data_IF_473269604976
#
_entry.id   IF_473269604976
#
_cell.length_a   1.000
_cell.length_b   1.000
_cell.length_c   1.000
_cell.angle_alpha   90.00
_cell.angle_beta   90.00
_cell.angle_gamma   90.00
#
_symmetry.space_group_name_H-M   'P 1'
#
loop_
_entity.id
_entity.type
_entity.pdbx_description
1 polymer ?
#
# COMPACT_ATOMS: atom_id res chain seq x y z
N UNK A 1 -34.43 20.67 -67.63
CA UNK A 1 -33.21 21.05 -66.66
C UNK A 1 -33.73 21.57 -65.44
N UNK A 2 -33.55 20.42 -64.45
CA UNK A 2 -33.93 20.06 -62.80
C UNK A 2 -32.51 20.14 -62.55
N UNK A 3 -31.96 20.73 -61.74
CA UNK A 3 -30.54 20.93 -60.39
C UNK A 3 -31.01 19.81 -59.70
N UNK A 4 -29.89 19.43 -59.17
CA UNK A 4 -30.30 18.33 -57.97
C UNK A 4 -29.91 19.25 -56.67
N UNK A 5 -31.00 18.54 -55.57
CA UNK A 5 -30.65 19.14 -54.23
C UNK A 5 -29.82 18.20 -53.88
N UNK A 6 -28.59 19.40 -52.80
CA UNK A 6 -27.65 19.01 -52.08
C UNK A 6 -28.62 18.45 -50.45
N UNK A 7 -28.32 17.46 -50.24
CA UNK A 7 -28.96 16.80 -48.94
C UNK A 7 -27.35 17.70 -47.70
N UNK A 8 -27.97 18.38 -47.48
CA UNK A 8 -26.36 18.46 -46.44
C UNK A 8 -26.84 17.68 -44.61
N UNK A 9 -26.06 16.71 -44.68
CA UNK A 9 -25.76 15.56 -43.55
C UNK A 9 -25.29 16.47 -42.68
N UNK A 10 -25.89 16.93 -41.72
CA UNK A 10 -24.97 17.59 -39.84
C UNK A 10 -25.02 16.43 -39.06
N UNK A 11 -23.79 15.94 -39.10
CA UNK A 11 -23.61 14.81 -37.81
C UNK A 11 -23.13 15.73 -36.84
N UNK A 12 -23.47 16.51 -35.93
CA UNK A 12 -23.09 17.11 -34.66
C UNK A 12 -23.07 15.89 -33.67
N UNK A 13 -22.27 15.22 -33.77
CA UNK A 13 -21.64 14.42 -32.63
C UNK A 13 -20.98 15.53 -31.35
N UNK A 14 -21.89 15.72 -30.44
CA UNK A 14 -21.50 16.19 -29.47
C UNK A 14 -20.29 15.63 -29.18
N UNK A 15 -19.26 16.21 -29.34
CA UNK A 15 -17.74 15.86 -27.88
C UNK A 15 -18.03 16.47 -26.70
N UNK A 16 -19.06 15.39 -25.55
CA UNK A 16 -18.90 15.52 -24.81
C UNK A 16 -17.21 16.75 -23.90
N UNK A 17 -17.67 17.64 -23.57
CA UNK A 17 -16.40 18.80 -23.29
C UNK A 17 -16.08 17.85 -21.73
N UNK A 18 -15.08 16.95 -22.07
CA UNK A 18 -14.17 16.76 -20.64
C UNK A 18 -14.10 17.62 -19.54
N UNK A 19 -14.81 17.56 -18.74
CA UNK A 19 -14.98 18.55 -17.41
C UNK A 19 -12.98 18.52 -17.54
N UNK A 20 -12.28 19.84 -17.63
CA UNK A 20 -10.67 19.92 -17.28
C UNK A 20 -11.13 20.05 -16.24
N UNK A 21 -10.73 18.91 -14.68
CA UNK A 21 -10.22 18.93 -13.72
C UNK A 21 -9.14 19.65 -13.82
N UNK A 22 -9.39 20.50 -13.06
CA UNK A 22 -8.47 22.38 -12.93
C UNK A 22 -7.64 21.12 -11.41
N UNK A 23 -6.82 20.13 -11.87
CA UNK A 23 -5.58 19.85 -11.03
C UNK A 23 -4.73 20.53 -10.07
N UNK A 24 -5.03 21.06 -8.83
CA UNK A 24 -4.28 21.76 -8.02
C UNK A 24 -2.90 21.40 -8.80
N UNK A 25 -1.90 21.92 -9.01
CA UNK A 25 -0.88 21.92 -9.14
C UNK A 25 -0.15 21.80 -8.21
N UNK A 26 0.23 20.30 -7.83
CA UNK A 26 1.23 20.55 -6.58
C UNK A 26 2.32 20.83 -7.08
N UNK A 27 3.32 21.48 -6.33
CA UNK A 27 5.12 21.81 -6.98
C UNK A 27 5.60 20.98 -7.54
N UNK A 28 5.57 20.87 -8.95
CA UNK A 28 6.72 19.66 -8.98
C UNK A 28 7.79 19.53 -8.30
N UNK A 29 8.51 18.48 -8.04
CA UNK A 29 9.45 17.67 -6.90
C UNK A 29 10.86 18.85 -7.51
N UNK A 30 11.30 19.97 -7.15
CA UNK A 30 12.49 20.50 -7.35
C UNK A 30 14.14 19.25 -7.35
N UNK A 31 13.23 17.88 -7.17
CA UNK A 31 14.57 16.56 -7.48
C UNK A 31 15.00 16.54 -5.73
N UNK A 32 14.01 17.06 -4.51
CA UNK A 32 14.77 16.63 -3.72
C UNK A 32 12.85 16.41 -2.79
N UNK A 33 12.96 15.50 -2.09
CA UNK A 33 11.87 14.80 -1.59
C UNK A 33 11.43 16.12 0.00
N UNK A 34 10.06 16.36 0.25
CA UNK A 34 10.09 16.86 1.27
C UNK A 34 9.73 15.71 2.47
N UNK A 35 10.58 15.83 3.60
CA UNK A 35 10.85 15.18 4.67
C UNK A 35 10.74 15.96 5.50
N UNK A 36 9.29 15.11 6.72
CA UNK A 36 8.71 16.28 7.95
C UNK A 36 9.33 15.14 9.14
N UNK A 37 9.66 15.86 10.07
CA UNK A 37 10.01 15.17 11.23
C UNK A 37 9.11 15.13 12.25
N UNK A 38 8.76 14.47 12.47
CA UNK A 38 7.18 14.86 13.82
C UNK A 38 7.30 14.68 14.98
N UNK A 39 7.13 14.80 15.77
CA UNK A 39 6.85 15.17 17.70
C UNK A 39 7.29 13.36 18.00
N UNK A 40 7.65 13.02 18.89
CA UNK A 40 8.43 12.10 19.01
C UNK A 40 7.40 11.07 20.51
N UNK A 41 7.64 9.77 20.39
CA UNK A 41 6.94 8.87 20.77
C UNK A 41 6.22 9.55 22.04
N UNK A 42 4.28 8.99 22.39
CA UNK A 42 4.14 9.44 23.55
C UNK A 42 4.43 8.06 24.47
N UNK A 43 3.60 8.02 26.07
CA UNK A 43 4.36 6.91 27.00
C UNK A 43 3.67 5.80 26.34
N UNK A 44 2.24 5.62 25.56
CA UNK A 44 1.74 4.79 24.64
C UNK A 44 2.46 4.24 23.98
N UNK A 45 2.79 4.83 23.13
CA UNK A 45 3.68 4.46 21.75
C UNK A 45 5.01 3.66 22.38
N UNK A 46 5.56 4.25 23.22
CA UNK A 46 7.03 4.10 23.83
C UNK A 46 6.94 2.32 24.68
N UNK A 47 5.36 1.93 25.23
CA UNK A 47 5.20 0.72 25.65
C UNK A 47 4.60 0.22 24.51
N UNK A 48 3.80 0.17 23.37
CA UNK A 48 3.81 -0.66 22.26
C UNK A 48 4.73 -1.14 21.81
N UNK A 49 6.20 -0.27 21.22
CA UNK A 49 7.51 -0.39 20.86
C UNK A 49 8.09 -1.55 21.74
N UNK A 50 8.40 -0.66 22.83
CA UNK A 50 8.70 -2.09 24.02
C UNK A 50 7.68 -3.78 24.18
N UNK A 51 6.48 -3.58 23.98
CA UNK A 51 5.51 -4.96 24.01
C UNK A 51 6.10 -5.93 22.74
N UNK A 52 6.36 -5.12 21.52
CA UNK A 52 6.73 -5.57 20.47
C UNK A 52 7.82 -6.26 20.46
N UNK A 53 8.95 -5.26 21.04
CA UNK A 53 10.43 -6.43 21.33
C UNK A 53 10.23 -7.34 21.92
N UNK A 54 9.53 -7.54 23.03
CA UNK A 54 9.54 -8.78 23.80
C UNK A 54 8.61 -9.88 23.45
N UNK A 55 7.59 -9.50 22.77
CA UNK A 55 6.86 -10.15 21.89
C UNK A 55 7.12 -10.99 20.21
N UNK A 56 6.96 -9.76 19.31
CA UNK A 56 7.02 -9.64 18.24
C UNK A 56 8.53 -10.20 18.13
N UNK A 57 9.36 -9.18 18.09
CA UNK A 57 10.71 -9.61 17.46
C UNK A 57 11.32 -11.06 18.24
N UNK A 58 11.40 -11.84 19.15
CA UNK A 58 12.04 -13.08 19.61
C UNK A 58 10.88 -14.09 18.91
N UNK A 59 9.67 -13.73 18.52
CA UNK A 59 8.83 -14.33 17.09
C UNK A 59 9.32 -14.73 16.45
N UNK A 60 9.16 -13.72 15.94
CA UNK A 60 10.59 -13.81 14.63
C UNK A 60 11.76 -13.72 14.52
N UNK A 61 12.88 -14.21 15.45
CA UNK A 61 13.43 -14.18 15.91
C UNK A 61 14.08 -15.68 15.48
N UNK A 62 12.72 -16.36 16.09
CA UNK A 62 13.20 -17.82 16.44
C UNK A 62 12.60 -18.35 14.79
N UNK A 63 11.47 -17.98 13.84
CA UNK A 63 11.00 -18.27 12.49
C UNK A 63 11.68 -17.49 11.30
N UNK A 64 13.05 -16.92 11.58
CA UNK A 64 13.92 -16.38 11.08
C UNK A 64 15.09 -17.96 11.28
N UNK A 65 15.41 -18.43 11.99
CA UNK A 65 16.53 -19.47 12.08
C UNK A 65 15.86 -21.02 11.32
N UNK A 66 14.61 -20.74 10.96
CA UNK A 66 13.98 -22.04 10.49
C UNK A 66 12.97 -21.44 9.28
N UNK A 67 13.12 -20.75 8.48
CA UNK A 67 12.38 -20.37 7.63
C UNK A 67 11.08 -21.12 6.75
N UNK A 68 12.19 -22.06 6.57
CA UNK A 68 11.19 -23.32 5.81
C UNK A 68 10.14 -24.09 6.21
N UNK A 69 10.11 -24.33 7.49
CA UNK A 69 9.08 -24.90 8.50
C UNK A 69 7.84 -24.47 8.21
N UNK A 70 6.73 -25.01 8.45
CA UNK A 70 5.78 -25.28 7.76
C UNK A 70 4.85 -23.86 9.18
N UNK A 71 5.13 -22.75 9.69
CA UNK A 71 4.76 -21.94 10.62
C UNK A 71 3.53 -21.82 10.24
N UNK A 72 2.47 -21.72 11.31
CA UNK A 72 1.25 -21.31 10.82
C UNK A 72 1.01 -19.91 10.54
N UNK A 73 1.26 -19.24 9.81
CA UNK A 73 0.85 -17.75 9.87
C UNK A 73 -0.33 -17.33 9.82
N UNK A 74 -0.83 -18.27 9.33
CA UNK A 74 -2.25 -17.55 8.88
C UNK A 74 -3.20 -17.63 10.13
N UNK A 75 -2.52 -18.21 11.63
CA UNK A 75 -3.31 -18.66 12.85
C UNK A 75 -3.30 -16.68 13.03
N UNK A 76 -2.29 -16.35 12.87
CA UNK A 76 -2.75 -14.42 12.98
C UNK A 76 -3.45 -13.44 12.86
N UNK A 77 -4.22 -13.75 11.49
CA UNK A 77 -5.53 -13.26 10.48
C UNK A 77 -6.44 -13.87 11.14
N UNK A 78 -6.71 -15.40 11.38
CA UNK A 78 -7.64 -15.97 11.70
C UNK A 78 -7.99 -15.57 13.18
N UNK A 79 -7.14 -15.29 13.90
CA UNK A 79 -7.22 -15.34 15.44
C UNK A 79 -7.65 -13.52 15.70
N UNK A 80 -6.98 -12.50 14.87
CA UNK A 80 -7.86 -11.50 14.72
C UNK A 80 -9.18 -11.25 14.36
N UNK A 81 -9.81 -11.76 13.91
CA UNK A 81 -11.57 -12.08 13.69
C UNK A 81 -12.44 -12.25 15.13
N UNK A 82 -11.60 -12.22 16.19
CA UNK A 82 -12.21 -11.68 17.14
C UNK A 82 -12.50 -10.45 17.69
N UNK A 83 -11.71 -9.52 16.75
CA UNK A 83 -12.00 -8.31 16.66
C UNK A 83 -12.60 -7.41 15.69
N UNK A 84 -13.78 -6.60 16.83
CA UNK A 84 -14.99 -6.65 16.27
C UNK A 84 -14.77 -5.38 15.80
N UNK A 85 -15.75 -5.30 14.39
CA UNK A 85 -15.45 -3.80 13.49
C UNK A 85 -16.22 -2.61 14.51
N UNK A 86 -15.84 -1.39 13.93
CA UNK A 86 -16.70 0.13 15.04
C UNK A 86 -18.09 -0.55 14.51
N UNK A 87 -18.90 0.22 15.63
CA UNK A 87 -20.61 0.36 15.18
C UNK A 87 -20.72 1.10 13.59
N UNK A 88 -21.56 0.43 13.02
CA UNK A 88 -22.16 1.29 11.62
C UNK A 88 -21.01 0.81 10.53
N UNK A 89 -20.00 0.04 10.67
CA UNK A 89 -19.00 -0.43 9.58
C UNK A 89 -19.58 -1.17 8.98
N UNK A 90 -19.38 -1.48 7.70
CA UNK A 90 -20.41 -2.75 6.74
C UNK A 90 -19.29 -3.41 6.17
N UNK A 91 -18.84 -4.56 6.18
CA UNK A 91 -17.98 -5.10 5.00
C UNK A 91 -18.47 -5.92 4.47
N UNK A 92 -17.96 -6.17 3.09
CA UNK A 92 -18.76 -7.01 1.99
C UNK A 92 -17.56 -7.90 1.10
N UNK A 93 -17.50 -9.15 1.43
CA UNK A 93 -16.49 -9.89 0.07
C UNK A 93 -17.07 -9.82 -0.88
N UNK A 94 -15.84 -9.58 -1.71
CA UNK A 94 -15.64 -9.42 -3.26
C UNK A 94 -14.60 -10.50 -3.66
N UNK A 95 -15.30 -11.34 -4.57
CA UNK A 95 -14.80 -12.37 -5.51
C UNK A 95 -14.00 -11.79 -6.42
N UNK A 96 -12.63 -12.36 -6.57
CA UNK A 96 -11.65 -11.83 -7.77
C UNK A 96 -11.12 -13.19 -8.06
N UNK A 97 -10.73 -13.19 -9.71
CA UNK A 97 -10.03 -14.57 -10.37
C UNK A 97 -9.61 -15.38 -9.57
N UNK A 98 -8.34 -14.98 -8.78
CA UNK A 98 -7.70 -16.11 -8.05
C UNK A 98 -7.71 -15.77 -6.53
N UNK A 99 -8.36 -14.74 -5.82
CA UNK A 99 -8.26 -14.05 -4.49
C UNK A 99 -9.89 -13.81 -3.68
N UNK A 100 -9.57 -13.64 -3.20
CA UNK A 100 -10.51 -12.40 -2.51
C UNK A 100 -10.56 -11.46 -2.27
N UNK A 101 -11.54 -9.78 -2.01
CA UNK A 101 -11.25 -8.86 -1.36
C UNK A 101 -11.96 -8.61 0.00
N UNK A 102 -12.17 -7.71 0.61
CA UNK A 102 -12.84 -6.90 1.58
C UNK A 102 -13.56 -5.56 1.36
N UNK A 103 -14.58 -5.09 1.04
CA UNK A 103 -15.05 -3.56 0.80
C UNK A 103 -15.40 -3.29 2.10
N UNK A 104 -14.37 -1.93 2.51
CA UNK A 104 -14.91 -1.97 4.00
C UNK A 104 -15.03 -0.58 3.90
N UNK A 105 -16.24 0.15 4.69
CA UNK A 105 -16.90 1.25 4.77
C UNK A 105 -16.94 1.21 6.16
N UNK A 106 -16.65 2.51 6.84
CA UNK A 106 -16.99 3.46 8.24
C UNK A 106 -17.91 3.76 8.40
N UNK A 107 -18.77 4.17 9.37
CA UNK A 107 -20.16 4.71 9.77
C UNK A 107 -19.85 6.15 9.25
N UNK A 108 -20.94 6.63 8.28
CA UNK A 108 -20.91 7.67 7.68
C UNK A 108 -20.57 8.09 6.48
N UNK A 109 -19.40 6.72 6.17
CA UNK A 109 -18.48 7.02 4.56
C UNK A 109 -20.08 6.59 3.78
N UNK A 110 -20.38 7.22 2.42
CA UNK A 110 -20.81 7.34 1.27
C UNK A 110 -20.66 5.49 1.07
N UNK A 111 -21.44 4.92 0.11
CA UNK A 111 -21.35 3.43 -0.55
C UNK A 111 -20.29 3.62 -1.64
N UNK A 112 -19.58 2.23 -2.59
CA UNK A 112 -18.97 2.71 -3.51
C UNK A 112 -19.44 2.70 -5.05
N UNK A 113 -19.89 3.60 -5.38
CA UNK A 113 -20.51 3.70 -6.28
C UNK A 113 -19.88 4.38 -7.70
N UNK A 114 -18.93 4.45 -7.53
CA UNK A 114 -17.98 4.54 -8.61
C UNK A 114 -17.93 6.13 -8.89
N UNK A 115 -18.37 6.90 -8.55
CA UNK A 115 -18.78 8.19 -8.61
C UNK A 115 -17.53 9.05 -7.76
N UNK A 116 -17.11 8.80 -6.63
CA UNK A 116 -16.11 9.28 -5.42
C UNK A 116 -14.77 8.54 -5.59
N UNK A 117 -13.82 9.20 -4.91
CA UNK A 117 -12.73 8.13 -4.65
C UNK A 117 -12.71 6.67 -3.83
N UNK A 118 -12.20 6.19 -3.84
CA UNK A 118 -12.13 4.60 -2.91
C UNK A 118 -10.37 4.49 -3.13
N UNK A 119 -10.19 3.38 -1.96
CA UNK A 119 -8.72 3.20 -1.72
C UNK A 119 -8.86 1.98 -2.14
N UNK A 120 -7.96 1.41 -2.94
CA UNK A 120 -7.41 -0.29 -2.76
C UNK A 120 -6.17 -0.22 -1.83
N UNK A 121 -6.49 -1.49 -1.09
CA UNK A 121 -5.64 -1.37 0.46
C UNK A 121 -4.68 -2.79 0.21
N UNK A 122 -3.50 -2.62 -0.10
CA UNK A 122 -2.31 -3.83 0.29
C UNK A 122 -2.03 -4.25 1.56
N UNK A 123 -2.39 -5.18 2.63
CA UNK A 123 -1.95 -5.47 3.96
C UNK A 123 -0.36 -5.63 3.77
N UNK A 124 -0.03 -5.34 5.02
CA UNK A 124 1.48 -5.89 5.08
C UNK A 124 1.22 -7.19 5.59
N UNK A 125 2.96 -7.82 6.47
CA UNK A 125 3.42 -9.39 7.08
C UNK A 125 3.72 -10.25 6.24
N UNK A 126 5.41 -9.18 5.24
CA UNK A 126 5.85 -9.83 4.71
C UNK A 126 5.58 -10.65 3.63
N UNK A 127 4.38 -10.10 3.16
CA UNK A 127 3.98 -11.47 2.24
C UNK A 127 3.73 -13.39 2.62
N UNK A 128 3.51 -13.19 4.13
CA UNK A 128 3.60 -14.28 4.80
C UNK A 128 2.48 -14.63 5.22
N UNK A 129 2.22 -13.42 6.37
CA UNK A 129 1.01 -13.59 7.18
C UNK A 129 -0.07 -12.57 7.20
N UNK A 130 -0.51 -11.63 8.59
CA UNK A 130 -1.99 -11.06 7.84
C UNK A 130 -2.93 -10.83 7.10
N UNK A 131 -3.39 -9.95 6.90
CA UNK A 131 -5.09 -10.34 6.07
C UNK A 131 -5.66 -9.40 6.62
N UNK A 132 -7.08 -9.45 6.26
CA UNK A 132 -8.15 -8.60 6.25
C UNK A 132 -8.62 -8.25 7.78
N UNK A 133 -8.02 -9.18 8.64
CA UNK A 133 -8.72 -9.18 10.33
C UNK A 133 -8.04 -8.77 11.18
N UNK A 134 -6.59 -8.80 10.93
CA UNK A 134 -5.67 -7.94 11.23
C UNK A 134 -5.79 -6.45 11.33
N UNK A 135 -5.06 -6.38 9.96
CA UNK A 135 -5.74 -5.00 9.27
C UNK A 135 -7.10 -4.35 9.62
N UNK A 136 -8.28 -4.58 10.09
CA UNK A 136 -9.41 -4.10 10.12
C UNK A 136 -9.79 -2.86 10.22
N UNK A 137 -9.16 -2.85 12.00
CA UNK A 137 -9.45 -1.42 12.54
C UNK A 137 -8.67 -0.33 11.69
N UNK A 138 -7.39 -0.38 11.23
CA UNK A 138 -7.08 0.75 10.58
C UNK A 138 -7.59 0.70 9.14
N UNK A 139 -7.92 -0.28 8.84
CA UNK A 139 -8.54 0.19 7.25
C UNK A 139 -10.10 0.90 8.05
N UNK A 140 -10.69 0.27 8.59
CA UNK A 140 -11.64 0.99 9.25
C UNK A 140 -11.69 2.62 9.43
N UNK A 141 -10.18 2.95 10.33
CA UNK A 141 -10.19 4.57 10.24
C UNK A 141 -9.46 4.88 8.83
N UNK A 142 -9.11 4.44 8.24
CA UNK A 142 -8.60 5.09 6.90
C UNK A 142 -10.01 5.53 6.42
N UNK A 143 -10.68 4.60 6.34
CA UNK A 143 -12.08 4.57 5.52
C UNK A 143 -12.85 5.97 6.27
N UNK A 144 -12.58 6.07 7.45
CA UNK A 144 -13.04 6.92 7.95
C UNK A 144 -12.54 8.02 7.93
N UNK A 145 -11.38 8.85 7.75
CA UNK A 145 -10.11 9.77 7.94
C UNK A 145 -10.66 10.09 6.12
N UNK A 146 -10.28 8.95 5.69
CA UNK A 146 -10.16 9.66 3.76
C UNK A 146 -11.74 9.72 3.22
N UNK A 147 -12.80 9.87 4.20
CA UNK A 147 -13.90 9.52 3.84
C UNK A 147 -14.29 8.96 2.37
N UNK A 148 -13.97 7.26 2.20
CA UNK A 148 -13.69 6.62 1.10
C UNK A 148 -13.79 5.44 1.38
N UNK A 149 -14.87 4.64 1.15
CA UNK A 149 -14.53 2.98 1.13
C UNK A 149 -12.70 2.39 0.72
N UNK A 150 -12.85 1.52 1.22
CA UNK A 150 -11.59 0.80 1.13
C UNK A 150 -11.60 -0.54 0.87
N UNK A 151 -11.09 -1.16 -0.24
CA UNK A 151 -11.40 -2.41 -1.24
C UNK A 151 -9.60 -2.82 -0.60
N UNK A 152 -9.85 -3.84 0.43
CA UNK A 152 -8.70 -4.72 0.99
C UNK A 152 -8.07 -6.03 0.08
N UNK A 153 -6.94 -5.88 -0.28
CA UNK A 153 -7.18 -7.58 -0.93
C UNK A 153 -6.44 -8.39 -0.30
N UNK A 154 -7.03 -9.74 0.08
CA UNK A 154 -6.85 -10.98 0.51
C UNK A 154 -5.74 -11.49 -0.54
N UNK A 155 -4.74 -11.25 -0.96
CA UNK A 155 -3.85 -11.57 -1.93
C UNK A 155 -2.98 -12.86 -1.80
N UNK A 156 -2.72 -13.68 -2.77
CA UNK A 156 -1.98 -15.38 -2.49
C UNK A 156 -0.96 -14.39 -1.88
N UNK A 157 -0.19 -15.60 -1.19
CA UNK A 157 1.15 -15.31 -0.16
C UNK A 157 1.67 -16.54 -0.40
N UNK A 158 3.56 -15.76 -0.23
CA UNK A 158 4.13 -16.96 0.09
C UNK A 158 4.22 -17.61 1.25
N UNK A 159 4.90 -18.86 1.47
CA UNK A 159 6.20 -19.56 0.45
C UNK A 159 5.13 -20.29 -0.61
N UNK A 160 3.87 -20.29 -0.60
CA UNK A 160 2.96 -21.07 -1.34
C UNK A 160 2.56 -20.31 -2.86
N UNK A 161 2.64 -19.17 -3.08
CA UNK A 161 2.32 -18.76 -4.13
C UNK A 161 4.12 -17.63 -3.94
N UNK A 162 4.13 -16.91 -5.39
CA UNK A 162 4.55 -16.25 -5.95
C UNK A 162 4.56 -14.43 -5.19
N UNK A 163 5.61 -13.45 -5.12
CA UNK A 163 5.40 -12.01 -5.35
C UNK A 163 4.28 -11.48 -6.51
N UNK A 164 4.65 -12.32 -7.40
CA UNK A 164 4.19 -11.51 -8.99
C UNK A 164 2.61 -11.96 -9.36
N UNK A 165 2.87 -13.22 -8.14
CA UNK A 165 0.94 -13.73 -8.37
C UNK A 165 0.13 -12.94 -7.16
N UNK A 166 0.80 -12.20 -6.44
CA UNK A 166 0.29 -11.47 -5.32
C UNK A 166 -0.21 -10.34 -6.22
N UNK A 167 1.02 -9.32 -6.82
CA UNK A 167 0.75 -8.90 -7.84
C UNK A 167 -0.20 -8.83 -8.83
N UNK A 168 -0.52 -10.13 -9.39
CA UNK A 168 -1.49 -10.41 -10.56
C UNK A 168 -3.15 -10.10 -9.72
N UNK A 169 -3.30 -10.51 -8.04
CA UNK A 169 -4.42 -9.94 -7.02
C UNK A 169 -4.87 -8.80 -7.11
N UNK A 170 -3.59 -7.89 -6.99
CA UNK A 170 -3.92 -6.45 -6.73
C UNK A 170 -4.19 -5.58 -8.00
N UNK A 171 -3.69 -5.86 -9.38
CA UNK A 171 -4.26 -6.09 -10.55
C UNK A 171 -5.45 -6.63 -10.66
N UNK A 172 -6.07 -7.34 -10.44
CA UNK A 172 -7.56 -7.86 -10.66
C UNK A 172 -8.57 -6.87 -9.81
N UNK A 173 -8.25 -6.86 -8.42
CA UNK A 173 -8.65 -5.55 -7.86
C UNK A 173 -8.99 -4.58 -8.10
N UNK A 174 -7.52 -3.81 -9.01
CA UNK A 174 -7.61 -2.62 -9.42
C UNK A 174 -8.93 -2.71 -10.47
N UNK A 175 -8.67 -3.96 -11.62
CA UNK A 175 -9.37 -3.74 -12.71
C UNK A 175 -10.98 -4.18 -11.92
N UNK A 176 -11.49 -4.68 -10.93
CA UNK A 176 -12.67 -4.55 -10.31
C UNK A 176 -13.40 -3.35 -9.88
N UNK A 177 -12.24 -2.50 -9.67
CA UNK A 177 -12.48 -0.95 -8.98
C UNK A 177 -12.79 -0.35 -10.75
N UNK A 178 -12.08 -0.20 -11.69
CA UNK A 178 -12.16 0.31 -12.93
C UNK A 178 -13.74 -0.34 -13.40
N UNK A 179 -13.83 -1.37 -13.63
CA UNK A 179 -15.70 -2.43 -13.54
C UNK A 179 -16.53 -1.44 -12.97
N UNK A 180 -16.45 -1.08 -11.94
CA UNK A 180 -17.64 -0.72 -11.13
C UNK A 180 -17.69 1.02 -11.52
N UNK A 181 -16.86 1.19 -12.75
CA UNK A 181 -17.15 2.71 -12.88
C UNK A 181 -16.11 3.62 -12.56
N UNK A 182 -14.85 3.44 -11.47
CA UNK A 182 -13.88 4.40 -11.05
C UNK A 182 -12.89 4.80 -12.03
N UNK A 183 -12.74 6.21 -12.49
CA UNK A 183 -11.64 6.18 -12.77
C UNK A 183 -10.22 6.22 -12.13
N UNK A 184 -9.18 6.05 -12.87
CA UNK A 184 -7.73 6.11 -12.20
C UNK A 184 -7.76 7.43 -10.92
N UNK A 185 -8.06 8.59 -11.59
CA UNK A 185 -7.72 9.75 -10.83
C UNK A 185 -8.68 9.47 -9.38
N UNK A 186 -9.44 8.60 -8.86
CA UNK A 186 -10.25 8.77 -8.28
C UNK A 186 -9.32 7.49 -7.29
N UNK A 187 -8.98 6.52 -7.84
CA UNK A 187 -8.29 5.53 -7.18
C UNK A 187 -7.15 5.79 -5.94
N UNK A 188 -7.04 5.62 -5.33
CA UNK A 188 -5.90 5.29 -4.50
C UNK A 188 -5.24 4.50 -3.94
N UNK A 189 -3.79 4.10 -4.34
CA UNK A 189 -3.06 2.75 -4.38
C UNK A 189 -2.55 3.14 -2.50
N UNK A 190 -2.90 1.85 -1.74
CA UNK A 190 -2.06 2.18 0.13
C UNK A 190 -1.75 1.01 0.28
N UNK A 191 -0.84 0.99 1.00
CA UNK A 191 -0.43 -0.34 1.91
C UNK A 191 0.28 -0.40 2.79
N UNK A 192 0.70 -1.21 3.92
CA UNK A 192 1.64 -0.78 4.57
C UNK A 192 2.59 -2.41 4.29
N UNK A 193 4.31 -2.15 4.85
CA UNK A 193 5.50 -3.08 4.73
C UNK A 193 5.51 -3.47 3.63
N UNK A 194 4.96 -4.98 3.34
CA UNK A 194 4.88 -5.46 2.03
C UNK A 194 3.47 -5.08 1.14
N UNK A 195 3.01 -4.45 1.82
CA UNK A 195 1.85 -4.09 1.12
C UNK A 195 2.52 -2.38 0.22
N UNK A 196 2.92 -1.78 0.88
CA UNK A 196 3.74 -1.03 0.18
C UNK A 196 5.03 -1.11 -0.98
N UNK A 197 5.27 -1.99 -0.59
CA UNK A 197 5.99 -2.84 -1.96
C UNK A 197 4.86 -2.87 -3.27
N UNK A 198 3.88 -3.38 -2.53
CA UNK A 198 2.46 -3.76 -3.45
C UNK A 198 1.73 -2.83 -4.24
N UNK A 199 1.75 -1.80 -3.90
CA UNK A 199 1.55 -0.51 -3.80
C UNK A 199 1.94 0.34 -5.14
N UNK A 200 3.66 0.24 -4.93
CA UNK A 200 4.65 0.86 -5.56
C UNK A 200 4.52 0.17 -7.13
N UNK A 201 4.90 -1.35 -6.51
CA UNK A 201 4.77 -1.74 -7.98
C UNK A 201 3.16 -1.89 -8.75
N UNK A 202 2.21 -1.99 -8.43
CA UNK A 202 0.88 -1.95 -9.14
C UNK A 202 1.16 -0.63 -9.54
N UNK A 203 1.68 0.78 -9.07
CA UNK A 203 1.30 2.22 -10.08
C UNK A 203 2.15 1.89 -10.80
N UNK A 204 3.81 1.16 -10.73
CA UNK A 204 4.20 1.13 -12.13
C UNK A 204 3.75 0.50 -13.32
N UNK A 205 3.63 -0.26 -12.72
CA UNK A 205 2.80 -1.50 -13.80
C UNK A 205 1.53 -0.86 -14.33
N UNK A 206 0.73 -0.11 -13.82
CA UNK A 206 -0.34 0.42 -14.62
C UNK A 206 -0.29 1.82 -15.10
N UNK A 207 0.83 2.24 -14.52
CA UNK A 207 1.55 3.60 -15.54
C UNK A 207 2.06 3.27 -16.87
N UNK A 208 2.78 1.88 -16.98
CA UNK A 208 3.35 1.09 -18.60
C UNK A 208 1.66 0.74 -19.26
N UNK A 209 0.74 0.81 -18.12
CA UNK A 209 -0.38 0.54 -19.28
C UNK A 209 -1.24 1.78 -19.39
N UNK A 210 -0.51 2.82 -19.31
CA UNK A 210 -1.36 4.47 -19.37
C UNK A 210 -2.38 4.92 -18.33
N UNK A 211 -2.12 4.29 -17.27
CA UNK A 211 -3.59 4.27 -16.04
C UNK A 211 -2.66 4.86 -15.10
N UNK A 212 -3.10 6.53 -14.35
CA UNK A 212 -2.52 6.98 -13.31
C UNK A 212 -3.42 7.03 -12.23
N UNK A 213 -3.38 6.36 -11.22
CA UNK A 213 -3.75 6.37 -9.88
C UNK A 213 -3.43 8.06 -9.15
N UNK A 214 -4.74 8.00 -8.36
CA UNK A 214 -4.23 9.76 -7.79
C UNK A 214 -3.48 9.70 -6.87
N UNK A 215 -2.89 8.98 -5.95
CA UNK A 215 -1.79 8.58 -4.91
C UNK A 215 -1.49 7.58 -4.77
N UNK A 216 -0.04 6.89 -4.65
CA UNK A 216 0.24 6.33 -3.98
C UNK A 216 0.93 6.62 -2.47
N UNK A 217 -0.09 5.62 -1.29
CA UNK A 217 0.30 6.05 0.49
C UNK A 217 0.55 4.95 0.86
N UNK A 218 1.81 5.04 1.61
CA UNK A 218 2.54 3.54 2.13
C UNK A 218 2.90 4.09 3.32
N UNK A 219 2.59 2.99 4.56
CA UNK A 219 3.29 3.34 5.99
C UNK A 219 4.09 2.48 5.94
N UNK A 220 5.47 2.54 6.80
CA UNK A 220 6.96 2.07 7.11
C UNK A 220 6.85 0.67 5.72
N UNK A 221 7.22 1.09 4.25
CA UNK A 221 7.11 0.25 3.16
C UNK A 221 8.58 -0.70 3.52
N UNK A 222 8.20 -1.91 2.76
CA UNK A 222 9.00 -2.64 2.05
C UNK A 222 9.28 -2.18 0.94
N UNK A 223 10.63 -1.49 0.49
CA UNK A 223 10.66 -1.41 -1.10
C UNK A 223 11.23 -1.99 -1.89
N UNK A 224 12.53 -2.81 -1.42
CA UNK A 224 13.12 -3.55 -1.65
C UNK A 224 13.56 -5.01 -1.11
N UNK A 225 13.41 -5.77 -2.09
CA UNK A 225 13.77 -7.24 -1.23
C UNK A 225 14.82 -7.75 -1.33
N UNK A 226 16.00 -7.08 -1.61
CA UNK A 226 17.63 -7.44 -1.62
C UNK A 226 17.45 -6.36 -0.17
N UNK A 227 18.61 -7.06 0.64
CA UNK A 227 18.45 -6.76 2.05
C UNK A 227 20.20 -6.07 2.00
N UNK A 228 20.77 -5.85 1.65
CA UNK A 228 21.90 -5.88 1.85
C UNK A 228 22.89 -4.54 2.36
N UNK A 229 22.01 -3.50 2.32
CA UNK A 229 21.49 -2.15 2.76
C UNK A 229 21.21 -2.52 4.41
N UNK A 230 19.86 -2.95 4.52
CA UNK A 230 19.93 -3.05 6.33
C UNK A 230 20.60 -3.80 7.10
N UNK A 231 21.38 -4.36 6.88
CA UNK A 231 22.39 -5.15 7.62
C UNK A 231 23.28 -3.98 8.07
N UNK A 232 23.63 -3.46 7.35
CA UNK A 232 24.57 -2.03 7.66
C UNK A 232 23.58 -0.89 8.54
N UNK A 233 22.14 -0.94 8.47
CA UNK A 233 21.39 0.09 8.82
C UNK A 233 21.64 0.26 10.81
N UNK A 234 21.98 1.71 10.74
CA UNK A 234 21.98 1.87 12.75
C UNK A 234 21.09 1.22 13.00
N UNK A 235 19.85 1.59 12.33
CA UNK A 235 18.53 0.51 13.50
C UNK A 235 18.34 -0.55 13.45
N UNK A 236 19.57 -1.33 12.83
CA UNK A 236 18.89 -2.97 12.65
C UNK A 236 18.83 -3.75 14.12
N UNK A 237 20.05 -3.32 14.67
CA UNK A 237 19.59 -3.95 15.94
C UNK A 237 18.81 -3.07 17.11
N UNK A 238 18.77 -1.94 17.16
CA UNK A 238 17.31 -1.24 17.89
C UNK A 238 16.13 -1.10 17.69
N UNK A 239 16.07 -1.75 16.42
CA UNK A 239 14.55 -2.20 15.63
C UNK A 239 13.62 -3.10 16.71
N UNK A 240 12.29 -2.20 17.48
CA UNK A 240 11.40 -3.22 17.82
C UNK A 240 10.71 -4.24 17.56
N UNK A 241 10.89 -4.53 15.93
CA UNK A 241 10.20 -6.07 15.74
C UNK A 241 11.06 -6.63 15.30
N UNK A 242 12.38 -6.08 13.98
CA UNK A 242 12.83 -7.15 13.14
C UNK A 242 14.31 -7.36 13.78
N UNK A 243 14.47 -8.62 13.69
CA UNK A 243 15.73 -9.33 14.71
C UNK A 243 16.97 -8.97 12.43
N UNK A 244 17.80 -8.93 13.27
CA UNK A 244 18.56 -8.93 11.82
C UNK A 244 18.87 -10.14 10.36
N UNK A 245 17.88 -10.96 10.94
CA UNK A 245 18.38 -12.26 9.92
C UNK A 245 16.79 -12.23 9.98
N UNK A 246 15.56 -11.70 9.89
CA UNK A 246 14.23 -12.02 9.38
C UNK A 246 14.47 -10.98 8.00
N UNK A 247 15.16 -10.32 7.39
CA UNK A 247 14.90 -10.02 6.09
C UNK A 247 16.10 -10.95 5.48
N UNK A 248 16.86 -11.89 5.52
CA UNK A 248 17.71 -12.70 5.04
C UNK A 248 16.85 -14.18 4.52
N UNK A 249 15.94 -14.57 5.80
CA UNK A 249 15.05 -15.60 5.55
C UNK A 249 13.85 -14.68 4.95
N UNK A 250 13.41 -13.70 4.66
CA UNK A 250 12.43 -13.17 3.66
C UNK A 250 12.87 -13.18 2.50
N UNK A 251 14.24 -12.83 2.51
CA UNK A 251 14.80 -13.46 0.89
C UNK A 251 14.78 -14.87 0.31
N UNK A 252 15.10 -15.55 1.12
CA UNK A 252 15.07 -17.18 0.94
C UNK A 252 13.83 -17.34 0.63
N UNK A 253 12.69 -16.91 1.22
CA UNK A 253 11.41 -17.21 0.57
C UNK A 253 10.74 -16.75 -0.08
N UNK A 254 10.82 -15.77 -0.22
CA UNK A 254 10.98 -14.89 -1.84
C UNK A 254 11.28 -15.77 -3.12
N UNK A 255 12.85 -15.95 -2.99
CA UNK A 255 13.50 -16.54 -4.02
C UNK A 255 13.05 -18.19 -4.36
N UNK A 256 12.82 -18.59 -3.06
CA UNK A 256 11.88 -19.85 -3.54
C UNK A 256 10.73 -19.80 -3.93
N UNK A 257 9.73 -19.17 -3.49
CA UNK A 257 8.30 -19.12 -4.21
C UNK A 257 8.52 -18.77 -5.99
N UNK A 258 9.48 -17.73 -5.94
CA UNK A 258 9.61 -17.27 -7.54
C UNK A 258 10.25 -18.17 -8.15
N UNK A 259 11.06 -19.09 -7.62
CA UNK A 259 11.73 -20.38 -8.44
C UNK A 259 10.89 -21.26 -8.77
N UNK A 260 10.02 -21.68 -8.08
CA UNK A 260 8.38 -22.44 -8.47
C UNK A 260 7.76 -21.92 -9.35
N UNK A 261 7.52 -20.76 -9.49
CA UNK A 261 6.20 -20.05 -10.07
C UNK A 261 7.18 -20.21 -11.88
N UNK A 262 6.58 -20.58 -13.26
CA UNK A 262 7.30 -20.08 -14.15
C UNK A 262 6.16 -19.56 -15.03
N UNK A 263 7.02 -18.34 -15.54
CA UNK A 263 6.15 -17.08 -16.43
C UNK A 263 6.94 -17.15 -17.39
N UNK A 264 6.38 -17.92 -18.64
CA UNK A 264 7.20 -18.28 -20.22
C UNK A 264 8.41 -19.03 -20.35
N UNK A 265 7.54 -19.85 -19.53
CA UNK A 265 8.74 -21.34 -19.89
C UNK A 265 10.13 -21.26 -19.19
N UNK A 266 10.21 -20.08 -17.96
CA UNK A 266 11.12 -19.83 -16.84
C UNK A 266 11.02 -18.87 -15.72
N UNK A 267 11.72 -19.62 -14.78
CA UNK A 267 11.59 -19.20 -13.56
C UNK A 267 11.25 -17.73 -13.15
N UNK A 268 10.03 -17.33 -12.11
CA UNK A 268 9.44 -15.77 -12.22
C UNK A 268 10.97 -14.88 -11.30
N UNK A 269 11.17 -13.64 -12.36
CA UNK A 269 11.70 -13.17 -11.35
C UNK A 269 11.54 -12.25 -10.29
N UNK A 270 12.54 -12.25 -9.31
CA UNK A 270 11.95 -10.97 -8.23
C UNK A 270 11.30 -9.61 -8.93
N UNK A 271 10.59 -8.94 -8.91
CA UNK A 271 10.51 -7.55 -9.15
C UNK A 271 11.22 -7.13 -8.12
N UNK A 272 11.80 -5.79 -8.39
CA UNK A 272 12.53 -4.87 -7.44
C UNK A 272 11.61 -3.65 -8.01
N UNK A 273 10.64 -2.85 -7.30
CA UNK A 273 10.17 -1.55 -7.63
C UNK A 273 10.93 -0.47 -7.62
N UNK A 274 12.42 0.01 -7.17
CA UNK A 274 12.94 0.89 -7.16
C UNK A 274 14.12 0.70 -8.46
N UNK A 275 13.97 -0.28 -9.08
CA UNK A 275 14.57 -0.35 -10.45
C UNK A 275 13.56 0.50 -11.67
N UNK A 276 11.97 0.49 -11.37
CA UNK A 276 11.60 0.79 -12.51
C UNK A 276 10.39 2.27 -11.71
N UNK A 277 11.48 3.18 -10.88
CA UNK A 277 10.88 4.41 -10.73
C UNK A 277 11.29 5.24 -12.12
N UNK A 278 10.06 5.99 -12.64
CA UNK A 278 10.10 6.72 -14.15
C UNK A 278 9.47 8.05 -13.50
N UNK A 279 9.30 9.02 -14.57
CA UNK A 279 8.64 10.17 -14.48
C UNK A 279 7.37 10.12 -14.67
N UNK A 280 6.44 10.48 -14.15
CA UNK A 280 4.84 10.33 -14.18
C UNK A 280 4.59 9.21 -13.33
N UNK A 281 4.84 8.91 -12.81
CA UNK A 281 4.52 8.55 -11.33
C UNK A 281 3.14 8.66 -10.64
N UNK A 282 2.93 8.68 -10.22
CA UNK A 282 1.57 9.21 -8.72
C UNK A 282 2.17 9.72 -7.85
N UNK A 283 2.14 10.77 -7.14
CA UNK A 283 2.09 11.43 -5.94
C UNK A 283 2.62 10.85 -4.99
N UNK A 284 3.46 10.65 -4.10
CA UNK A 284 3.45 9.71 -3.18
C UNK A 284 3.65 10.29 -1.37
N UNK A 285 3.50 9.56 -0.70
CA UNK A 285 3.04 9.96 0.61
C UNK A 285 3.52 8.55 1.31
N UNK A 286 4.79 8.99 1.95
CA UNK A 286 5.35 7.42 2.99
C UNK A 286 5.62 7.77 4.47
N UNK A 287 4.79 7.52 5.68
CA UNK A 287 4.91 7.29 6.57
C UNK A 287 5.74 6.77 7.32
N UNK A 288 6.77 6.98 8.00
CA UNK A 288 7.64 5.56 8.24
C UNK A 288 8.06 5.96 9.67
N UNK A 289 8.71 5.03 10.47
CA UNK A 289 9.19 5.13 12.09
C UNK A 289 10.51 5.89 11.77
N UNK A 290 11.50 6.60 12.95
CA UNK A 290 12.30 6.73 12.74
C UNK A 290 12.99 5.82 13.19
N UNK A 291 12.68 4.69 14.08
CA UNK A 291 13.21 3.87 14.69
C UNK A 291 13.43 2.51 14.37
N UNK A 292 12.49 2.53 13.13
CA UNK A 292 12.75 1.02 12.00
C UNK A 292 13.86 0.82 11.30
N UNK A 293 14.33 -0.29 10.86
CA UNK A 293 15.24 -0.98 9.47
C UNK A 293 14.97 -0.14 8.41
N UNK A 294 13.44 0.23 8.16
CA UNK A 294 12.39 0.23 6.67
C UNK A 294 12.80 2.00 6.74
N UNK A 295 13.72 2.58 7.09
CA UNK A 295 13.64 4.19 7.74
C UNK A 295 14.43 4.35 5.98
N UNK A 296 15.52 3.42 5.94
CA UNK A 296 16.63 3.27 4.82
C UNK A 296 15.78 3.43 3.54
N UNK A 297 14.83 2.22 3.52
CA UNK A 297 14.16 2.13 2.27
C UNK A 297 13.26 3.41 1.67
N UNK A 298 12.32 3.84 2.83
CA UNK A 298 11.43 4.41 2.73
C UNK A 298 12.24 6.24 1.76
N UNK A 299 13.14 6.48 2.61
CA UNK A 299 14.12 7.30 1.75
C UNK A 299 14.76 7.49 0.62
N UNK A 300 15.62 6.05 0.29
CA UNK A 300 16.32 5.70 -0.73
C UNK A 300 14.77 6.40 -2.18
N UNK A 301 13.55 5.45 -1.76
CA UNK A 301 12.47 5.53 -2.48
C UNK A 301 12.24 6.99 -2.74
N UNK A 302 11.90 7.42 -1.61
CA UNK A 302 11.70 9.19 -1.94
C UNK A 302 12.28 9.82 -2.76
N UNK A 303 13.98 9.18 -2.50
CA UNK A 303 14.89 10.02 -3.24
C UNK A 303 15.18 10.26 -4.66
N UNK A 304 14.59 8.75 -5.10
CA UNK A 304 14.44 8.33 -6.35
C UNK A 304 13.79 8.84 -7.16
N UNK A 305 12.14 8.54 -6.50
CA UNK A 305 10.90 9.17 -7.10
C UNK A 305 10.91 10.90 -6.98
N UNK A 306 11.80 11.42 -5.97
CA UNK A 306 11.71 12.65 -6.47
C UNK A 306 12.54 13.03 -7.32
N UNK A 307 13.74 12.60 -7.68
CA UNK A 307 14.78 12.97 -9.04
C UNK A 307 14.05 12.60 -10.07
N UNK A 308 12.87 11.39 -10.51
CA UNK A 308 12.28 11.25 -11.43
C UNK A 308 11.10 12.19 -11.43
N UNK A 309 11.01 13.13 -10.69
CA UNK A 309 9.75 14.54 -10.43
C UNK A 309 8.67 14.05 -10.55
N UNK A 310 8.64 13.27 -9.43
CA UNK A 310 7.30 12.97 -8.40
C UNK A 310 7.24 13.49 -7.30
N UNK A 311 5.98 13.87 -7.20
CA UNK A 311 5.70 14.79 -5.81
C UNK A 311 5.46 13.98 -4.57
N UNK A 312 6.77 14.11 -3.90
CA UNK A 312 6.97 13.17 -2.76
C UNK A 312 7.31 13.25 -1.71
N UNK A 313 6.23 13.23 -0.41
CA UNK A 313 6.03 13.63 1.12
C UNK A 313 6.76 12.16 1.82
N UNK A 314 7.67 12.35 2.91
CA UNK A 314 8.32 11.70 3.86
C UNK A 314 7.51 12.48 5.19
N UNK A 315 6.99 11.79 5.74
CA UNK A 315 6.97 12.11 7.16
C UNK A 315 7.32 11.07 8.39
N UNK A 316 8.42 11.26 9.36
CA UNK A 316 9.22 10.42 9.99
C UNK A 316 8.90 10.37 11.28
N UNK A 317 7.92 9.20 12.06
CA UNK A 317 7.49 9.06 13.38
C UNK A 317 8.76 8.76 14.51
N UNK A 318 9.33 9.44 14.87
CA UNK A 318 10.52 9.17 16.10
C UNK A 318 10.07 7.83 17.02
N UNK A 319 11.03 7.22 17.76
CA UNK A 319 10.72 5.76 18.33
C UNK A 319 8.96 5.15 18.45
N UNK A 320 8.64 5.01 17.11
CA UNK A 320 7.65 4.51 17.10
C UNK A 320 7.95 2.93 16.20
N UNK A 321 6.98 1.93 16.38
CA UNK A 321 7.39 0.47 16.29
C UNK A 321 7.00 0.26 14.71
N UNK A 322 7.36 -0.40 13.62
CA UNK A 322 7.23 -0.54 12.43
C UNK A 322 5.58 -0.47 12.46
N UNK A 323 4.79 -0.22 11.36
CA UNK A 323 3.64 -0.04 11.08
C UNK A 323 2.60 0.31 12.68
N UNK A 324 3.03 1.67 13.46
CA UNK A 324 2.34 2.29 14.18
C UNK A 324 1.37 2.18 13.87
N UNK A 325 0.36 2.64 12.78
CA UNK A 325 -0.96 3.23 12.78
C UNK A 325 -1.62 1.68 13.16
N UNK A 326 -1.83 0.60 13.10
CA UNK A 326 -2.01 -0.49 13.93
C UNK A 326 -2.34 -0.42 15.30
N UNK A 327 -1.74 0.23 16.02
CA UNK A 327 -2.12 0.68 16.85
C UNK A 327 -3.10 1.50 17.47
N UNK A 328 -3.82 2.54 16.43
CA UNK A 328 -4.82 3.42 16.75
C UNK A 328 -5.95 2.70 16.93
N UNK A 329 -6.78 3.12 18.09
CA UNK A 329 -6.57 4.74 18.61
C UNK A 329 -5.75 4.61 19.98
N UNK A 330 -5.38 3.62 20.36
CA UNK A 330 -4.60 3.44 21.53
C UNK A 330 -2.89 4.58 21.37
N UNK A 331 -2.59 4.47 20.58
CA UNK A 331 -1.50 5.23 20.25
C UNK A 331 -1.82 6.89 19.73
N UNK A 332 -1.82 7.91 20.24
CA UNK A 332 -2.46 9.33 19.65
C UNK A 332 -1.28 9.55 18.33
N UNK A 333 -0.08 8.84 18.32
CA UNK A 333 0.76 9.34 17.12
C UNK A 333 -0.18 8.37 15.96
N UNK A 334 -0.41 6.84 15.95
CA UNK A 334 -1.18 5.96 15.30
C UNK A 334 -2.56 7.02 14.47
N UNK A 335 -3.33 7.59 15.70
CA UNK A 335 -4.39 8.12 14.81
C UNK A 335 -4.11 10.15 13.86
N UNK A 336 -3.31 10.29 14.66
CA UNK A 336 -2.65 11.63 13.92
C UNK A 336 -2.20 10.89 12.54
N UNK A 337 -1.38 9.68 12.59
CA UNK A 337 -0.48 9.54 11.29
C UNK A 337 -2.10 9.14 10.27
N UNK A 338 -3.14 8.32 10.90
CA UNK A 338 -4.31 7.93 9.62
C UNK A 338 -4.97 9.01 9.15
N UNK A 339 -5.15 9.94 9.86
CA UNK A 339 -5.81 11.23 9.98
C UNK A 339 -4.99 12.13 8.78
N UNK A 340 -3.64 12.78 8.72
CA UNK A 340 -2.82 12.99 7.78
C UNK A 340 -3.19 12.57 6.87
N UNK A 341 -2.77 11.15 6.27
CA UNK A 341 -3.32 10.05 5.51
C UNK A 341 -4.76 10.45 4.62
N UNK A 342 -5.40 10.62 5.34
CA UNK A 342 -7.10 10.72 5.20
C UNK A 342 -7.02 11.80 4.30
N UNK A 343 -6.36 12.83 5.19
CA UNK A 343 -6.62 14.33 4.58
C UNK A 343 -5.98 14.08 2.85
N UNK A 344 -4.11 13.75 3.03
CA UNK A 344 -3.67 13.26 1.62
C UNK A 344 -4.62 12.72 0.83
N UNK A 345 -5.37 11.68 0.64
CA UNK A 345 -6.51 10.96 0.11
C UNK A 345 -7.57 12.43 -0.34
N UNK A 346 -8.08 12.42 0.45
CA UNK A 346 -9.19 13.56 -0.10
C UNK A 346 -8.48 14.47 -1.00
N UNK A 347 -7.00 15.39 -0.51
CA UNK A 347 -6.47 16.29 -1.61
C UNK A 347 -6.60 15.72 -2.88
N UNK A 348 -5.84 14.15 -2.65
CA UNK A 348 -5.50 13.59 -4.29
C UNK A 348 -6.33 13.56 -4.88
N UNK A 349 -7.72 13.29 -4.47
CA UNK A 349 -8.94 12.80 -5.40
C UNK A 349 -10.18 13.59 -5.39
N UNK A 350 -9.85 15.24 -5.28
CA UNK A 350 -11.44 16.21 -5.51
C UNK A 350 -10.94 15.88 -7.08
#
# INVERSE_FOLDING_TARGET
MTAPSTVSSRSDVGISAARAHKARRFPVSDGAPVEVVEDGPSIAGRLFALAAMLTIKPTLTIGSHAPRLPWPWGLLDFAARVMRPAPGTVRATIGLPNCNAQLVRASGVLPADGKRRVVLYMHGGAFLTCGVNTHGRLVEALSKYADSPVLVVNYRMIPKHSIGQAMEDCQDAYQWLRLKGYEPDQIVLAGDSAGGYLSLALAEKLHLEGELPAAVVTMSPLFEIDNEHRAQHPNIHSDAMFPPKAFTALVELVESAAKRHIVDGEPERVYEPLDHIEPGLPRTLIHVSGSEVLLNDARKAAHMLAAAGVPVEVRVWPGQMHVFQLTAPAVKEATRSLRQIGEYIREATW
#
